data_IF_211443461898
#
_entry.id   IF_211443461898
#
_cell.length_a   1.000
_cell.length_b   1.000
_cell.length_c   1.000
_cell.angle_alpha   90.00
_cell.angle_beta   90.00
_cell.angle_gamma   90.00
#
_symmetry.space_group_name_H-M   'P 1'
#
loop_
_entity.id
_entity.type
_entity.pdbx_description
1 polymer ?
#
# COMPACT_ATOMS: atom_id res chain seq x y z
N UNK A 1 -12.86 3.55 -3.05
CA UNK A 1 -11.25 2.73 -3.33
C UNK A 1 -10.95 4.26 -4.40
N UNK A 2 -9.76 4.88 -4.49
CA UNK A 2 -9.41 6.03 -5.00
C UNK A 2 -8.08 5.97 -5.01
N UNK A 3 -7.80 6.13 -6.43
CA UNK A 3 -6.49 6.08 -7.04
C UNK A 3 -5.85 7.82 -7.54
N UNK A 4 -4.80 8.43 -7.40
CA UNK A 4 -4.65 9.93 -7.86
C UNK A 4 -3.23 9.48 -8.30
N UNK A 5 -2.89 10.22 -9.34
CA UNK A 5 -1.97 10.40 -9.99
C UNK A 5 -1.12 11.88 -10.01
N UNK A 6 0.06 11.90 -9.27
CA UNK A 6 0.47 13.41 -9.09
C UNK A 6 1.96 13.47 -9.48
N UNK A 7 2.21 14.20 -9.82
CA UNK A 7 3.60 14.58 -11.00
C UNK A 7 4.50 12.92 -11.39
N UNK A 8 3.65 11.87 -12.05
CA UNK A 8 3.94 10.66 -12.65
C UNK A 8 3.74 10.36 -11.50
N UNK A 9 3.71 9.94 -10.12
CA UNK A 9 3.85 9.06 -9.42
C UNK A 9 2.14 8.75 -9.41
N UNK A 10 1.68 7.34 -9.62
CA UNK A 10 0.24 6.79 -9.47
C UNK A 10 0.27 6.18 -8.24
N UNK A 11 -0.28 6.81 -7.12
CA UNK A 11 -0.91 6.22 -5.97
C UNK A 11 -2.55 5.78 -5.81
N UNK A 12 -2.40 4.66 -5.83
CA UNK A 12 -3.79 4.27 -5.17
C UNK A 12 -3.87 3.48 -3.87
N UNK A 13 -5.32 3.84 -3.39
CA UNK A 13 -5.21 3.43 -1.89
C UNK A 13 -7.08 2.95 -1.57
N UNK A 14 -6.98 2.07 -1.05
CA UNK A 14 -8.86 1.37 -0.45
C UNK A 14 -8.53 0.95 0.77
N UNK A 15 -9.51 0.49 1.55
CA UNK A 15 -9.88 0.51 2.52
C UNK A 15 -9.50 1.93 3.53
N UNK A 16 -9.26 1.36 4.79
CA UNK A 16 -8.66 2.77 6.15
C UNK A 16 -7.17 2.63 6.02
N UNK A 17 -6.69 4.05 6.26
CA UNK A 17 -5.27 4.15 6.93
C UNK A 17 -4.67 3.20 8.26
N UNK A 18 -3.84 2.82 8.22
CA UNK A 18 -3.60 2.70 9.93
C UNK A 18 -4.03 3.55 11.40
N UNK A 19 -3.79 5.07 10.66
CA UNK A 19 -4.03 6.07 11.40
C UNK A 19 -5.47 6.39 11.95
N UNK A 20 -6.34 5.98 10.42
CA UNK A 20 -7.54 6.16 10.50
C UNK A 20 -8.13 4.72 11.56
N UNK A 21 -8.25 3.73 11.10
CA UNK A 21 -7.86 2.37 11.81
C UNK A 21 -7.44 2.77 12.96
N UNK A 22 -6.45 3.03 13.87
CA UNK A 22 -6.30 4.04 14.74
C UNK A 22 -7.32 4.25 15.96
N UNK A 23 -7.33 5.60 14.86
CA UNK A 23 -8.62 6.27 15.40
C UNK A 23 -10.49 6.12 15.46
N UNK A 24 -10.14 4.85 14.75
CA UNK A 24 -11.61 3.82 15.05
C UNK A 24 -11.55 3.16 16.53
N UNK A 25 -10.53 2.95 16.40
CA UNK A 25 -10.28 1.75 18.04
C UNK A 25 -10.17 0.65 17.17
N UNK A 26 -10.11 0.12 16.05
CA UNK A 26 -9.33 -1.06 15.46
C UNK A 26 -7.98 -1.52 16.07
N UNK A 27 -7.39 -2.28 16.49
CA UNK A 27 -6.08 -2.81 16.87
C UNK A 27 -5.50 -3.51 15.36
N UNK A 28 -5.27 -2.63 14.52
CA UNK A 28 -4.44 -3.27 13.09
C UNK A 28 -2.87 -2.90 13.30
N UNK A 29 -2.50 -3.49 12.14
CA UNK A 29 -0.84 -3.97 11.91
C UNK A 29 -0.78 -3.24 10.65
N UNK A 30 0.69 -2.54 10.29
CA UNK A 30 1.04 -2.46 8.86
C UNK A 30 2.36 -3.01 8.50
N UNK A 31 2.00 -3.95 7.61
CA UNK A 31 3.66 -3.85 6.58
C UNK A 31 3.79 -2.80 5.47
N UNK A 32 5.11 -2.73 5.32
CA UNK A 32 5.72 -1.60 4.58
C UNK A 32 6.56 -2.83 3.63
N UNK A 33 6.31 -2.98 2.35
CA UNK A 33 7.26 -3.47 1.54
C UNK A 33 7.56 -2.59 -0.03
N UNK A 34 8.65 -2.88 -0.19
CA UNK A 34 8.97 -2.09 -1.92
C UNK A 34 9.62 -3.39 -2.34
N UNK A 35 8.95 -3.62 -3.80
CA UNK A 35 9.48 -4.79 -4.30
C UNK A 35 9.09 -4.06 -5.87
N UNK A 36 10.11 -5.05 -6.74
CA UNK A 36 10.09 -4.51 -8.16
C UNK A 36 8.98 -5.26 -8.82
N UNK A 37 8.59 -3.93 -10.16
CA UNK A 37 7.29 -4.11 -10.65
C UNK A 37 7.27 -5.78 -11.17
N UNK A 38 8.66 -5.56 -11.75
CA UNK A 38 9.06 -6.75 -12.32
C UNK A 38 10.64 -7.32 -12.55
N UNK A 39 11.23 -8.11 -12.60
CA UNK A 39 12.65 -8.67 -12.24
C UNK A 39 13.73 -7.88 -12.38
N UNK A 40 14.42 -7.96 -11.74
CA UNK A 40 15.40 -6.88 -12.03
C UNK A 40 16.48 -7.16 -13.29
N UNK A 41 16.46 -8.28 -13.85
CA UNK A 41 17.08 -8.28 -14.89
C UNK A 41 16.69 -7.55 -16.58
N UNK A 42 15.36 -7.51 -16.42
CA UNK A 42 14.73 -6.11 -17.31
C UNK A 42 15.77 -5.48 -17.51
N UNK A 43 15.25 -4.81 -18.96
CA UNK A 43 15.85 -3.87 -19.36
C UNK A 43 15.47 -2.37 -18.46
N UNK A 44 14.45 -2.36 -17.98
CA UNK A 44 14.01 -1.27 -17.30
C UNK A 44 13.02 -2.16 -15.99
N UNK A 45 13.08 -1.52 -14.65
CA UNK A 45 12.19 -2.22 -13.66
C UNK A 45 11.86 -0.63 -12.82
N UNK A 46 11.04 -0.92 -12.25
CA UNK A 46 10.77 0.28 -11.09
C UNK A 46 10.12 -0.61 -9.70
N UNK A 47 10.56 0.71 -8.82
CA UNK A 47 10.39 0.23 -7.77
C UNK A 47 8.39 0.75 -6.82
N UNK A 48 7.75 -0.22 -6.67
CA UNK A 48 6.65 -0.45 -6.34
C UNK A 48 6.32 -0.24 -4.61
N UNK A 49 5.99 0.67 -3.87
CA UNK A 49 6.10 0.79 -2.52
C UNK A 49 4.28 0.24 -2.71
N UNK A 50 4.39 -0.88 -1.20
CA UNK A 50 3.42 -1.78 -1.08
C UNK A 50 2.81 -1.82 0.59
N UNK A 51 1.66 -0.90 1.11
CA UNK A 51 1.79 -0.74 2.70
C UNK A 51 0.24 -1.60 2.54
N UNK A 52 0.46 -2.70 3.18
CA UNK A 52 -1.12 -3.13 3.73
C UNK A 52 -1.13 -3.32 4.89
N UNK A 53 -2.04 -3.01 5.21
CA UNK A 53 -2.62 -2.57 6.93
C UNK A 53 -4.09 -3.67 7.46
N UNK A 54 -3.92 -4.57 7.87
CA UNK A 54 -4.64 -5.41 8.42
C UNK A 54 -4.65 -5.68 9.92
N UNK A 55 -5.95 -6.18 10.31
CA UNK A 55 -6.09 -6.50 11.83
C UNK A 55 -5.55 -7.66 12.79
N UNK A 56 -4.48 -7.15 13.97
CA UNK A 56 -3.57 -8.41 14.27
C UNK A 56 -4.36 -9.65 14.98
N UNK A 57 -5.93 -9.56 15.42
CA UNK A 57 -6.45 -11.03 15.86
C UNK A 57 -6.99 -11.63 14.66
N UNK A 58 -7.83 -10.75 13.36
CA UNK A 58 -8.40 -11.71 12.48
C UNK A 58 -7.38 -11.94 11.25
N UNK A 59 -6.64 -11.01 11.19
CA UNK A 59 -5.71 -11.23 9.75
C UNK A 59 -6.66 -10.42 9.09
N UNK A 60 -7.72 -9.55 8.81
CA UNK A 60 -8.79 -9.34 8.04
C UNK A 60 -8.25 -8.02 7.40
N UNK A 61 -8.30 -7.96 5.94
CA UNK A 61 -7.69 -7.04 5.27
C UNK A 61 -8.73 -5.27 5.93
N UNK A 62 -7.49 -4.52 6.19
CA UNK A 62 -8.49 -3.36 6.18
C UNK A 62 -8.37 -2.17 5.54
N UNK A 63 -7.42 -2.22 4.80
CA UNK A 63 -6.91 -1.00 3.79
C UNK A 63 -5.49 -1.52 3.06
N UNK A 64 -5.57 -1.02 1.95
CA UNK A 64 -3.85 -0.86 1.47
C UNK A 64 -3.58 0.17 0.69
N UNK A 65 -2.65 0.36 0.50
CA UNK A 65 -2.18 1.47 -0.21
C UNK A 65 -0.67 0.89 -1.32
N UNK A 66 -0.72 1.06 -2.32
CA UNK A 66 0.47 1.18 -3.52
C UNK A 66 0.61 2.60 -4.42
N UNK A 67 2.13 2.75 -4.18
CA UNK A 67 2.92 3.74 -4.91
C UNK A 67 3.73 3.57 -5.25
N UNK A 68 3.61 3.90 -7.30
CA UNK A 68 4.79 3.68 -8.49
C UNK A 68 4.90 5.15 -9.18
N UNK A 69 5.93 5.05 -9.85
CA UNK A 69 6.42 6.07 -10.77
C UNK A 69 5.97 6.05 -12.23
N UNK A 70 5.00 4.86 -12.32
CA UNK A 70 4.43 4.09 -13.67
C UNK A 70 3.16 4.23 -13.66
#
# INVERSE_FOLDING_TARGET
SNAICVFGYNMASTGWSEETAKKKGLKVKSNFFKDAERPEFMPSYEDVLVKVIYEEDTRRMVGAQIASNH
#
